data_IF_568508494648
#
_entry.id   IF_568508494648
#
_cell.length_a   1.000
_cell.length_b   1.000
_cell.length_c   1.000
_cell.angle_alpha   90.00
_cell.angle_beta   90.00
_cell.angle_gamma   90.00
#
_symmetry.space_group_name_H-M   'P 1'
#
loop_
_entity.id
_entity.type
_entity.pdbx_description
1 polymer ?
#
# COMPACT_ATOMS: atom_id res chain seq x y z
N UNK A 1 -8.01 36.65 8.96
CA UNK A 1 -8.95 35.58 9.73
C UNK A 1 -10.32 35.34 8.76
N UNK A 2 -9.87 34.89 7.58
CA UNK A 2 -10.58 34.94 6.40
C UNK A 2 -10.95 33.31 5.74
N UNK A 3 -10.02 32.64 5.97
CA UNK A 3 -9.83 31.05 5.60
C UNK A 3 -10.24 29.98 6.21
N UNK A 4 -11.26 30.21 7.41
CA UNK A 4 -11.86 28.82 8.07
C UNK A 4 -13.28 29.13 7.51
N UNK A 5 -14.21 30.09 7.00
CA UNK A 5 -15.29 29.60 6.13
C UNK A 5 -15.66 29.58 5.02
N UNK A 6 -14.79 28.89 4.44
CA UNK A 6 -15.34 28.15 3.11
C UNK A 6 -14.83 26.54 2.89
N UNK A 7 -14.36 26.02 4.23
CA UNK A 7 -14.92 24.78 4.10
C UNK A 7 -16.36 23.80 4.92
N UNK A 8 -17.15 25.25 5.15
CA UNK A 8 -18.68 24.89 6.16
C UNK A 8 -19.58 24.31 4.93
N UNK A 9 -19.39 24.77 3.54
CA UNK A 9 -20.76 24.92 2.82
C UNK A 9 -20.20 22.86 1.51
N UNK A 10 -19.12 22.69 2.08
CA UNK A 10 -19.36 21.78 1.05
C UNK A 10 -20.28 20.57 1.04
N UNK A 11 -21.05 20.11 0.61
CA UNK A 11 -22.48 18.72 0.34
C UNK A 11 -21.41 17.92 1.55
N UNK A 12 -22.37 17.33 2.40
CA UNK A 12 -21.38 16.13 3.17
C UNK A 12 -21.96 15.14 2.04
N UNK A 13 -21.29 13.91 1.91
CA UNK A 13 -20.71 13.07 0.77
C UNK A 13 -20.77 12.00 1.61
N UNK A 14 -21.62 10.87 1.59
CA UNK A 14 -21.61 9.46 1.86
C UNK A 14 -21.00 8.42 0.76
N UNK A 15 -19.66 7.99 1.02
CA UNK A 15 -18.92 7.12 0.68
C UNK A 15 -20.18 5.68 0.33
N UNK A 16 -20.12 5.43 -1.32
CA UNK A 16 -20.47 4.08 -1.56
C UNK A 16 -19.75 2.93 -1.36
N UNK A 17 -18.40 3.39 -2.28
CA UNK A 17 -17.08 2.77 -2.57
C UNK A 17 -16.10 2.82 -2.18
N UNK A 18 -14.87 1.99 -1.86
CA UNK A 18 -13.25 2.47 -1.99
C UNK A 18 -12.91 1.71 -3.11
N UNK A 19 -11.83 2.07 -4.04
CA UNK A 19 -11.33 1.28 -4.75
C UNK A 19 -10.25 0.72 -4.02
N UNK A 20 -9.39 1.21 -3.44
CA UNK A 20 -8.32 0.47 -2.59
C UNK A 20 -8.09 1.35 -1.00
N UNK A 21 -7.91 0.10 -0.33
CA UNK A 21 -7.82 0.57 0.82
C UNK A 21 -6.07 -0.29 1.43
N UNK A 22 -5.30 0.31 1.64
CA UNK A 22 -4.47 0.32 2.21
C UNK A 22 -4.36 0.47 3.90
N UNK A 23 -4.37 -0.87 4.86
CA UNK A 23 -4.43 -0.91 5.73
C UNK A 23 -3.21 -1.39 6.71
N UNK A 24 -2.42 -0.68 7.31
CA UNK A 24 -1.24 -1.03 8.03
C UNK A 24 -1.65 -1.86 9.20
N UNK A 25 -1.08 -3.36 9.16
CA UNK A 25 -1.36 -4.07 10.48
C UNK A 25 -0.74 -4.43 11.11
N UNK A 26 0.53 -3.48 10.84
CA UNK A 26 1.59 -3.61 11.13
C UNK A 26 2.76 -2.25 10.79
N UNK A 27 2.75 -1.48 11.75
CA UNK A 27 3.78 0.16 10.98
C UNK A 27 4.94 -0.52 11.59
N UNK A 28 6.44 -0.23 10.82
CA UNK A 28 7.20 -0.63 10.81
C UNK A 28 7.97 -1.74 10.35
N UNK A 29 8.79 -2.07 10.02
CA UNK A 29 9.61 -3.45 8.81
C UNK A 29 11.32 -3.23 9.54
N UNK A 30 11.67 -4.60 9.71
CA UNK A 30 12.36 -5.04 9.68
C UNK A 30 14.10 -4.99 9.12
N UNK A 31 13.30 -4.66 7.59
CA UNK A 31 14.75 -4.30 6.50
C UNK A 31 14.81 -2.59 6.60
N UNK A 32 15.83 -2.22 5.51
CA UNK A 32 16.29 -1.53 5.11
C UNK A 32 16.91 -0.83 3.76
N UNK A 33 15.36 -1.54 3.56
CA UNK A 33 15.93 -1.62 1.67
C UNK A 33 15.47 0.01 1.31
N UNK A 34 16.93 0.24 -0.19
CA UNK A 34 16.94 1.16 -0.69
C UNK A 34 16.09 1.67 -1.29
N UNK A 35 15.76 3.03 -1.08
CA UNK A 35 14.46 4.09 -1.45
C UNK A 35 13.14 3.63 -1.18
N UNK A 36 13.40 3.01 0.31
CA UNK A 36 11.97 3.05 1.24
C UNK A 36 12.04 4.16 2.37
N UNK A 37 11.19 4.66 2.60
CA UNK A 37 11.20 5.84 3.96
C UNK A 37 11.62 4.76 5.07
N UNK A 38 11.15 3.95 5.24
CA UNK A 38 11.55 2.99 6.79
C UNK A 38 13.43 2.94 6.61
N UNK A 39 14.04 3.22 5.82
CA UNK A 39 15.37 2.99 6.17
C UNK A 39 16.04 4.13 6.89
N UNK A 40 14.88 5.22 6.26
CA UNK A 40 15.58 7.14 6.91
C UNK A 40 14.64 6.65 7.90
N UNK A 41 13.59 6.39 8.76
CA UNK A 41 12.37 7.32 9.49
C UNK A 41 12.80 6.41 10.43
N UNK A 42 13.36 4.66 10.04
CA UNK A 42 13.71 3.90 11.25
C UNK A 42 12.71 3.49 12.25
N UNK A 43 11.19 3.19 12.18
CA UNK A 43 9.96 3.01 12.77
C UNK A 43 10.12 1.86 13.78
N UNK A 44 9.89 2.32 15.01
CA UNK A 44 9.83 0.66 16.27
C UNK A 44 8.49 0.09 15.09
N UNK A 45 8.48 -1.00 15.52
CA UNK A 45 7.33 -1.94 15.00
C UNK A 45 6.19 -1.84 15.65
N UNK A 46 5.36 -1.57 15.50
CA UNK A 46 3.62 -1.49 16.08
C UNK A 46 2.66 -2.07 15.12
N UNK A 47 2.15 -3.39 16.13
CA UNK A 47 0.90 -3.52 15.89
C UNK A 47 -0.55 -3.62 16.12
N UNK A 48 -1.89 -3.34 14.82
CA UNK A 48 -2.52 -3.13 15.92
C UNK A 48 -3.36 -4.27 16.46
N UNK A 49 -3.94 -4.12 17.52
CA UNK A 49 -4.87 -4.98 18.22
C UNK A 49 -5.90 -5.68 17.09
N UNK A 50 -6.05 -7.20 17.69
CA UNK A 50 -7.49 -7.74 16.87
C UNK A 50 -8.55 -6.89 16.95
N UNK A 51 -8.81 -6.69 17.97
CA UNK A 51 -9.87 -5.18 18.44
C UNK A 51 -9.86 -4.30 18.10
N UNK A 52 -8.87 -3.94 18.30
CA UNK A 52 -8.72 -2.43 17.51
C UNK A 52 -9.26 -2.66 15.78
N UNK A 53 -8.33 -3.26 15.05
CA UNK A 53 -9.03 -3.97 13.62
C UNK A 53 -10.40 -3.87 13.51
N UNK A 54 -11.00 -4.70 14.64
CA UNK A 54 -12.19 -4.88 14.26
C UNK A 54 -13.32 -3.68 14.59
N UNK A 55 -12.97 -2.60 15.14
CA UNK A 55 -13.41 -1.32 15.51
C UNK A 55 -13.16 -0.58 14.18
N UNK A 56 -11.98 -0.47 13.96
CA UNK A 56 -11.77 0.54 12.66
C UNK A 56 -12.47 -0.06 11.32
N UNK A 57 -12.38 -1.80 11.40
CA UNK A 57 -13.24 -1.93 10.20
C UNK A 57 -14.37 -2.00 10.13
N UNK A 58 -15.41 -1.85 11.68
CA UNK A 58 -16.95 -1.38 11.71
C UNK A 58 -17.16 0.08 11.28
N UNK A 59 -16.05 0.47 11.45
CA UNK A 59 -16.13 2.18 11.04
C UNK A 59 -16.06 2.54 9.67
N UNK A 60 -15.80 1.41 9.03
CA UNK A 60 -15.67 1.87 7.63
C UNK A 60 -16.79 1.87 6.90
N UNK A 61 -18.07 2.64 6.60
CA UNK A 61 -19.51 2.92 6.49
C UNK A 61 -19.62 3.15 5.30
N UNK A 62 -19.06 1.78 4.50
CA UNK A 62 -19.09 1.44 2.88
C UNK A 62 -19.94 0.21 2.59
N UNK A 63 -20.23 0.26 1.46
CA UNK A 63 -21.04 -0.82 0.80
C UNK A 63 -20.25 -1.63 0.27
N UNK A 64 -19.18 -0.96 0.21
CA UNK A 64 -18.38 -1.93 -1.33
C UNK A 64 -16.60 -1.96 -0.92
N UNK A 65 -15.76 -2.32 -0.71
CA UNK A 65 -14.09 -2.08 -1.13
C UNK A 65 -14.35 -3.34 -2.21
N UNK A 66 -12.97 -2.73 -2.93
CA UNK A 66 -12.65 -3.34 -4.57
C UNK A 66 -11.39 -4.11 -4.13
N UNK A 67 -10.37 -3.87 -3.58
CA UNK A 67 -9.04 -3.65 -2.82
C UNK A 67 -8.87 -3.48 -1.55
N UNK A 68 -8.76 -4.43 -0.75
CA UNK A 68 -7.97 -4.37 0.56
C UNK A 68 -7.02 -5.44 1.06
N UNK A 69 -5.89 -3.93 0.93
CA UNK A 69 -4.74 -4.40 1.45
C UNK A 69 -4.07 -4.32 2.57
N UNK A 70 -3.55 -5.45 3.30
CA UNK A 70 -2.94 -5.46 4.76
C UNK A 70 -1.82 -5.13 4.94
N UNK A 71 -1.14 -4.01 4.21
CA UNK A 71 -0.03 -3.19 4.57
C UNK A 71 -0.21 -2.00 3.95
N UNK A 72 0.96 -1.02 4.84
CA UNK A 72 0.82 0.58 4.21
C UNK A 72 2.92 0.32 3.93
N UNK A 73 3.01 1.16 5.07
CA UNK A 73 4.47 0.73 5.54
C UNK A 73 5.18 -0.10 5.89
N UNK A 74 4.30 -0.87 6.99
CA UNK A 74 4.99 -1.74 7.63
C UNK A 74 5.17 -3.46 6.72
N UNK A 75 5.74 -4.11 7.37
CA UNK A 75 5.66 -5.89 7.41
C UNK A 75 4.79 -6.43 7.98
N UNK A 76 3.36 -7.14 6.98
CA UNK A 76 2.25 -7.80 7.77
C UNK A 76 2.56 -9.10 8.33
N UNK A 77 3.77 -9.59 7.80
CA UNK A 77 4.04 -11.03 8.56
C UNK A 77 4.35 -11.11 10.01
N UNK A 78 5.23 -9.73 10.26
CA UNK A 78 5.50 -9.60 11.46
C UNK A 78 4.26 -9.54 12.52
N UNK A 79 2.71 -9.83 12.15
CA UNK A 79 1.68 -10.03 13.29
C UNK A 79 1.73 -11.06 13.76
N UNK A 80 1.96 -11.20 15.22
CA UNK A 80 1.92 -12.66 15.41
C UNK A 80 0.28 -12.97 15.48
N UNK A 81 -0.48 -12.74 15.71
CA UNK A 81 -2.24 -13.12 15.11
C UNK A 81 -2.55 -13.00 13.68
N UNK A 82 -2.03 -13.06 12.67
CA UNK A 82 -2.39 -12.92 11.44
C UNK A 82 -3.76 -13.04 10.71
N UNK A 83 -3.74 -14.74 11.61
CA UNK A 83 -4.59 -15.42 11.08
C UNK A 83 -6.09 -15.03 11.79
N UNK A 84 -5.69 -14.38 12.91
CA UNK A 84 -7.26 -13.84 14.00
C UNK A 84 -7.54 -12.55 12.99
N UNK A 85 -6.80 -11.80 12.80
CA UNK A 85 -6.89 -10.57 11.78
C UNK A 85 -7.30 -10.89 10.48
N UNK A 86 -7.00 -11.88 9.68
CA UNK A 86 -7.73 -12.28 9.00
C UNK A 86 -9.20 -13.07 8.81
N UNK A 87 -9.58 -13.42 9.93
CA UNK A 87 -10.75 -13.76 9.94
C UNK A 87 -12.00 -12.66 10.74
N UNK A 88 -11.48 -11.44 10.94
CA UNK A 88 -12.17 -10.44 11.08
C UNK A 88 -12.31 -9.41 10.26
N UNK A 89 -12.09 -9.95 8.75
CA UNK A 89 -12.52 -9.28 7.93
C UNK A 89 -14.09 -9.69 7.08
N UNK A 90 -14.32 -11.01 7.20
CA UNK A 90 -16.02 -11.38 6.68
C UNK A 90 -17.30 -11.22 7.49
N UNK A 91 -16.65 -10.64 8.34
CA UNK A 91 -17.21 -10.37 10.00
C UNK A 91 -18.24 -9.07 9.53
N UNK A 92 -17.47 -8.39 8.47
CA UNK A 92 -17.91 -6.74 8.11
C UNK A 92 -18.70 -7.09 7.21
N UNK A 93 -19.87 -5.71 7.28
CA UNK A 93 -21.10 -5.44 6.41
C UNK A 93 -20.40 -5.11 4.98
N UNK A 94 -19.42 -4.91 4.63
CA UNK A 94 -19.02 -4.60 3.30
C UNK A 94 -18.13 -5.80 2.79
N UNK A 95 -18.40 -5.89 1.96
CA UNK A 95 -17.23 -6.97 1.20
C UNK A 95 -16.08 -6.29 0.29
N UNK A 96 -15.05 -7.58 0.66
CA UNK A 96 -13.77 -6.64 -0.15
C UNK A 96 -13.91 -8.22 -1.29
N UNK A 97 -13.71 -7.53 -2.50
CA UNK A 97 -13.10 -8.53 -3.82
C UNK A 97 -11.94 -8.87 -3.79
N UNK A 98 -11.24 -8.11 -3.22
CA UNK A 98 -9.49 -8.57 -3.35
C UNK A 98 -9.18 -7.97 -2.26
N UNK A 99 -8.71 -9.22 -1.51
CA UNK A 99 -7.94 -9.14 0.20
C UNK A 99 -5.99 -9.67 -0.24
N UNK A 100 -5.36 -8.29 0.03
CA UNK A 100 -3.98 -8.63 -0.47
C UNK A 100 -2.85 -8.40 0.68
N UNK A 101 -2.48 -9.79 0.41
CA UNK A 101 -1.04 -9.62 1.84
C UNK A 101 0.15 -8.76 0.69
N UNK A 102 0.72 -8.23 1.06
CA UNK A 102 2.06 -7.64 0.48
C UNK A 102 3.55 -8.13 1.02
N UNK A 103 4.38 -9.06 0.74
CA UNK A 103 5.31 -9.13 2.42
C UNK A 103 7.11 -9.13 1.40
N UNK A 104 7.70 -8.68 2.82
CA UNK A 104 9.57 -9.15 2.00
C UNK A 104 9.85 -10.91 2.37
N UNK A 105 8.94 -11.44 2.92
CA UNK A 105 9.54 -12.85 2.54
C UNK A 105 10.34 -13.46 3.77
N UNK A 106 10.92 -12.34 4.67
CA UNK A 106 12.23 -12.53 5.55
C UNK A 106 11.98 -13.27 6.93
N UNK A 107 10.37 -13.27 7.68
CA UNK A 107 10.17 -13.93 8.58
C UNK A 107 8.79 -13.92 8.74
N UNK A 108 8.63 -15.47 9.16
CA UNK A 108 7.25 -15.93 8.67
C UNK A 108 7.27 -16.29 10.20
N UNK A 109 5.89 -16.71 10.60
CA UNK A 109 5.32 -17.86 11.21
C UNK A 109 4.48 -18.48 10.60
N UNK A 110 5.35 -19.61 10.39
CA UNK A 110 3.99 -20.75 9.52
C UNK A 110 3.03 -21.20 9.56
N UNK A 111 3.19 -21.53 11.50
CA UNK A 111 1.81 -22.00 11.55
C UNK A 111 0.95 -21.19 11.31
N UNK A 112 0.84 -19.63 12.04
CA UNK A 112 -0.36 -19.03 11.91
C UNK A 112 -0.61 -18.27 10.51
N UNK A 113 0.75 -18.44 9.65
CA UNK A 113 0.31 -17.77 8.26
C UNK A 113 -0.29 -19.31 7.48
N UNK A 114 -0.33 -20.59 7.30
CA UNK A 114 -0.81 -21.52 7.41
C UNK A 114 -2.65 -21.52 7.57
N UNK A 115 -2.43 -21.05 8.82
CA UNK A 115 -3.97 -20.62 9.19
C UNK A 115 -4.75 -19.87 8.57
N UNK A 116 -3.78 -18.55 8.64
CA UNK A 116 -4.60 -17.46 7.55
C UNK A 116 -5.03 -17.86 6.44
N UNK A 117 -4.04 -18.99 5.66
CA UNK A 117 -4.76 -19.23 4.33
C UNK A 117 -5.61 -20.42 4.06
N UNK A 118 -5.95 -21.27 4.93
CA UNK A 118 -7.03 -22.14 5.38
C UNK A 118 -8.58 -21.46 5.57
N UNK A 119 -8.36 -19.69 5.64
CA UNK A 119 -9.44 -19.02 5.81
C UNK A 119 -10.23 -18.99 4.28
N UNK A 120 -9.34 -19.74 3.45
CA UNK A 120 -9.50 -18.36 1.65
C UNK A 120 -10.25 -16.95 1.92
N UNK A 121 -9.94 -16.34 2.83
CA UNK A 121 -10.22 -14.90 2.48
C UNK A 121 -9.18 -14.12 1.95
N UNK A 122 -8.39 -14.42 2.32
CA UNK A 122 -7.06 -13.95 1.10
C UNK A 122 -6.64 -14.45 -0.27
N UNK A 123 -7.13 -13.50 -1.15
CA UNK A 123 -6.86 -13.86 -2.52
C UNK A 123 -6.06 -13.35 -3.20
N UNK A 124 -5.08 -12.97 -3.05
CA UNK A 124 -3.62 -12.04 -3.34
C UNK A 124 -2.66 -12.33 -2.47
N UNK A 125 -1.67 -13.03 -2.48
CA UNK A 125 -0.31 -12.96 -1.72
C UNK A 125 1.20 -12.00 -2.75
N UNK A 126 1.42 -11.17 -2.33
CA UNK A 126 2.35 -10.81 -2.77
C UNK A 126 3.87 -10.36 -2.63
N UNK A 127 5.14 -10.87 -3.25
CA UNK A 127 6.22 -10.91 -2.28
C UNK A 127 6.59 -9.89 -3.20
N UNK A 128 7.65 -9.29 -2.39
CA UNK A 128 8.75 -7.89 -3.01
C UNK A 128 10.17 -8.68 -3.42
N UNK A 129 10.27 -8.68 -4.83
CA UNK A 129 11.51 -9.05 -5.27
C UNK A 129 11.86 -8.29 -5.70
N UNK A 130 13.87 -7.46 -5.91
CA UNK A 130 13.90 -6.20 -6.65
C UNK A 130 15.04 -6.54 -7.05
N UNK A 131 15.94 -6.01 -7.48
CA UNK A 131 17.23 -5.89 -8.06
C UNK A 131 17.29 -7.00 -9.77
N UNK A 132 18.60 -7.39 -10.01
CA UNK A 132 19.21 -7.83 -11.08
C UNK A 132 18.92 -9.85 -11.13
N UNK A 133 17.90 -10.42 -10.10
CA UNK A 133 18.29 -11.48 -9.94
C UNK A 133 19.03 -12.24 -9.40
N UNK A 134 19.68 -12.06 -8.73
CA UNK A 134 21.06 -12.40 -8.09
C UNK A 134 21.13 -12.05 -6.78
N UNK A 135 21.54 -13.25 -5.84
CA UNK A 135 21.38 -13.08 -4.18
C UNK A 135 22.43 -11.86 -3.50
N UNK A 136 23.64 -11.62 -4.28
CA UNK A 136 24.27 -10.46 -4.02
C UNK A 136 23.40 -9.10 -4.01
N UNK A 137 22.95 -8.87 -5.76
CA UNK A 137 22.09 -7.91 -5.48
C UNK A 137 20.58 -7.61 -4.65
N UNK A 138 20.35 -8.78 -4.27
CA UNK A 138 18.82 -8.49 -3.99
C UNK A 138 18.89 -7.92 -2.53
N UNK A 139 19.97 -8.76 -1.21
CA UNK A 139 20.12 -8.49 -0.31
C UNK A 139 21.56 -7.50 0.13
N UNK A 140 22.00 -6.95 -1.20
CA UNK A 140 22.59 -5.39 -1.44
C UNK A 140 21.39 -4.39 -1.04
N UNK A 141 20.29 -4.76 -1.77
CA UNK A 141 19.02 -3.47 -2.34
C UNK A 141 17.83 -3.60 -0.93
N UNK A 142 17.99 -4.44 -0.44
CA UNK A 142 17.13 -5.00 0.68
C UNK A 142 17.52 -5.55 2.37
N UNK A 143 18.76 -4.90 2.86
CA UNK A 143 19.62 -5.29 3.60
C UNK A 143 18.33 -5.24 5.32
N UNK A 144 18.37 -6.41 6.00
CA UNK A 144 19.28 -7.65 6.06
C UNK A 144 18.71 -8.71 5.45
N UNK A 145 18.42 -8.94 4.64
CA UNK A 145 17.68 -9.63 4.34
C UNK A 145 18.29 -10.81 3.65
N UNK A 146 18.20 -12.37 3.41
CA UNK A 146 18.88 -13.34 2.71
C UNK A 146 17.77 -13.65 1.43
N UNK A 147 18.64 -14.16 0.71
CA UNK A 147 18.26 -15.14 -0.56
C UNK A 147 17.66 -16.12 0.03
N UNK A 148 18.02 -16.89 0.25
CA UNK A 148 17.75 -18.28 1.04
C UNK A 148 16.42 -18.36 1.23
N UNK A 149 16.18 -17.04 2.59
CA UNK A 149 14.65 -17.16 2.79
C UNK A 149 13.60 -16.25 1.99
N UNK A 150 14.07 -15.67 1.12
CA UNK A 150 13.01 -15.15 -0.41
C UNK A 150 12.54 -16.79 -1.02
N UNK A 151 13.54 -17.84 -1.14
CA UNK A 151 13.69 -18.98 -2.10
C UNK A 151 12.79 -19.95 -1.06
N UNK A 152 12.98 -20.19 -0.26
CA UNK A 152 12.05 -20.97 0.43
C UNK A 152 10.80 -20.66 1.09
N UNK A 153 10.12 -19.33 1.38
CA UNK A 153 9.34 -18.89 1.00
C UNK A 153 8.52 -19.02 -0.29
N UNK A 154 9.14 -18.72 -1.29
CA UNK A 154 8.26 -18.98 -2.73
C UNK A 154 7.92 -20.12 -3.04
N UNK A 155 8.72 -20.91 -2.46
CA UNK A 155 8.76 -22.50 -2.56
C UNK A 155 7.48 -23.10 -1.49
N UNK A 156 7.36 -22.90 -0.33
CA UNK A 156 6.76 -22.73 1.22
C UNK A 156 5.17 -22.44 1.02
N UNK A 157 5.47 -21.24 0.30
CA UNK A 157 3.94 -20.49 -0.08
C UNK A 157 3.32 -21.06 -1.17
N UNK A 158 3.52 -21.77 -2.25
CA UNK A 158 3.01 -22.63 -2.97
C UNK A 158 2.52 -23.36 -3.00
N UNK A 159 3.38 -24.35 -1.85
CA UNK A 159 3.16 -25.40 -1.24
C UNK A 159 1.33 -25.17 -0.59
N UNK A 160 1.45 -24.56 0.18
CA UNK A 160 0.41 -24.22 0.96
C UNK A 160 -0.86 -23.49 0.27
N UNK A 161 0.00 -22.82 -0.57
CA UNK A 161 -1.31 -22.20 -1.43
C UNK A 161 -2.17 -23.88 -2.40
N UNK A 162 -1.42 -24.42 -3.23
CA UNK A 162 -2.09 -25.61 -3.46
C UNK A 162 -2.58 -26.82 -2.62
N UNK A 163 -2.46 -26.41 -1.53
CA UNK A 163 -3.00 -27.13 -0.58
C UNK A 163 -4.19 -26.82 0.32
N UNK A 164 -4.61 -25.56 0.24
CA UNK A 164 -5.29 -25.04 1.57
C UNK A 164 -6.01 -23.69 0.62
N UNK A 165 -5.63 -23.05 -0.07
CA UNK A 165 -6.06 -22.30 -1.03
C UNK A 165 -5.77 -21.65 -2.36
N UNK A 166 -6.34 -22.55 -3.63
CA UNK A 166 -5.66 -23.10 -4.69
C UNK A 166 -6.64 -21.47 -5.57
N UNK A 167 -7.56 -21.23 -5.10
CA UNK A 167 -7.73 -19.97 -5.70
C UNK A 167 -6.61 -18.65 -5.84
N UNK A 168 -5.65 -18.74 -4.45
CA UNK A 168 -4.79 -17.55 -4.07
C UNK A 168 -3.96 -17.16 -5.16
N UNK A 169 -3.58 -16.08 -5.46
CA UNK A 169 -3.11 -15.59 -6.79
C UNK A 169 -1.79 -15.20 -5.81
N UNK A 170 -0.60 -15.90 -6.42
CA UNK A 170 0.84 -15.79 -5.83
C UNK A 170 1.89 -14.44 -7.25
N UNK A 171 1.98 -13.45 -6.79
CA UNK A 171 2.67 -12.36 -7.33
C UNK A 171 4.05 -11.79 -6.67
N UNK A 172 4.91 -11.85 -7.34
CA UNK A 172 5.90 -11.00 -7.02
C UNK A 172 5.79 -9.66 -7.48
N UNK A 173 5.98 -8.39 -6.89
CA UNK A 173 6.19 -7.10 -7.65
C UNK A 173 8.13 -6.97 -7.50
N UNK A 174 8.45 -6.76 -8.62
CA UNK A 174 10.26 -6.68 -9.05
C UNK A 174 10.51 -4.96 -9.44
N UNK A 175 11.33 -5.03 -8.72
CA UNK A 175 11.99 -3.31 -8.86
C UNK A 175 12.80 -3.91 -9.61
N UNK A 176 13.38 -3.79 -10.94
CA UNK A 176 14.10 -4.04 -12.15
C UNK A 176 14.75 -2.67 -13.13
N UNK A 177 16.28 -2.65 -13.56
CA UNK A 177 16.39 -1.55 -14.30
C UNK A 177 16.13 -2.10 -16.06
N UNK A 178 16.41 -3.18 -16.48
CA UNK A 178 15.96 -3.66 -17.73
C UNK A 178 15.46 -4.95 -18.15
N UNK A 179 15.93 -5.38 -19.42
CA UNK A 179 14.92 -6.47 -19.58
C UNK A 179 15.50 -7.95 -19.34
N UNK A 180 17.10 -7.60 -19.12
CA UNK A 180 17.88 -8.91 -18.95
C UNK A 180 17.29 -9.05 -17.51
N UNK A 181 17.63 -8.25 -16.51
CA UNK A 181 17.04 -8.73 -14.92
C UNK A 181 15.10 -9.12 -15.17
N UNK A 182 14.35 -8.79 -16.03
CA UNK A 182 12.88 -9.17 -16.22
C UNK A 182 13.18 -10.73 -16.34
N UNK A 183 14.22 -10.66 -17.73
CA UNK A 183 14.19 -12.21 -17.67
C UNK A 183 14.50 -13.47 -16.49
N UNK A 184 15.49 -12.84 -15.60
CA UNK A 184 16.24 -13.83 -15.11
C UNK A 184 15.27 -13.83 -13.46
N UNK A 185 14.42 -12.29 -13.54
CA UNK A 185 13.29 -12.97 -12.59
C UNK A 185 12.19 -14.52 -13.11
N UNK A 186 11.99 -13.88 -14.34
CA UNK A 186 10.76 -14.83 -15.10
C UNK A 186 11.68 -16.34 -14.58
N UNK A 187 12.49 -16.80 -14.96
CA UNK A 187 13.33 -17.82 -14.81
C UNK A 187 13.53 -18.73 -13.07
N UNK A 188 13.43 -17.66 -12.60
CA UNK A 188 13.24 -17.98 -11.05
C UNK A 188 11.80 -18.05 -10.98
N UNK A 189 10.47 -17.36 -11.01
CA UNK A 189 9.50 -17.25 -10.27
C UNK A 189 8.67 -17.89 -11.43
N UNK A 190 8.67 -17.90 -12.19
CA UNK A 190 7.70 -19.03 -13.23
C UNK A 190 7.50 -20.15 -13.09
N UNK A 191 8.81 -21.21 -13.28
CA UNK A 191 8.85 -22.72 -12.80
C UNK A 191 8.04 -22.67 -11.45
N UNK A 192 7.77 -21.62 -10.27
CA UNK A 192 7.83 -22.07 -8.36
C UNK A 192 6.18 -21.62 -9.12
N UNK A 193 5.49 -21.49 -9.97
CA UNK A 193 3.91 -20.69 -9.92
C UNK A 193 4.37 -19.19 -9.51
N UNK A 194 4.55 -18.35 -10.10
CA UNK A 194 4.71 -17.05 -9.34
C UNK A 194 4.36 -15.91 -10.54
N UNK A 195 3.49 -15.53 -10.38
CA UNK A 195 3.30 -14.26 -11.65
C UNK A 195 4.32 -13.32 -11.28
N UNK A 196 5.02 -12.64 -12.41
CA UNK A 196 6.26 -11.42 -11.85
C UNK A 196 5.10 -10.31 -12.42
N UNK A 197 5.23 -9.17 -11.52
CA UNK A 197 4.68 -7.86 -12.33
C UNK A 197 6.16 -6.97 -11.91
N UNK A 198 6.69 -6.85 -13.32
CA UNK A 198 7.81 -5.42 -12.87
C UNK A 198 7.10 -4.18 -12.73
N UNK A 199 8.64 -3.72 -12.32
CA UNK A 199 8.21 -2.01 -12.10
C UNK A 199 9.87 -1.66 -12.49
N UNK A 200 9.69 -0.23 -13.03
CA UNK A 200 11.32 0.50 -12.28
C UNK A 200 11.28 1.22 -10.85
N UNK A 201 11.84 1.82 -10.67
CA UNK A 201 12.28 2.76 -9.38
C UNK A 201 11.72 3.98 -9.32
N UNK A 202 11.06 4.33 -8.06
CA UNK A 202 10.45 5.27 -7.57
C UNK A 202 11.04 6.28 -6.44
N UNK A 203 11.09 7.28 -6.94
CA UNK A 203 11.68 8.58 -5.71
C UNK A 203 10.50 8.58 -4.98
N UNK A 204 10.95 8.26 -4.08
CA UNK A 204 10.29 8.44 -2.42
C UNK A 204 10.72 9.55 -1.52
N UNK A 205 9.73 10.41 -1.13
CA UNK A 205 10.14 11.68 -0.44
C UNK A 205 11.15 11.03 1.21
N UNK A 206 12.11 11.60 1.41
CA UNK A 206 12.91 11.41 2.76
C UNK A 206 13.22 9.76 2.42
N UNK A 207 13.43 9.42 1.56
CA UNK A 207 14.16 7.92 1.12
C UNK A 207 15.88 7.83 1.47
N UNK A 208 16.30 6.78 1.81
CA UNK A 208 17.83 7.03 2.19
C UNK A 208 18.65 7.09 0.86
N UNK A 209 18.28 6.58 -0.15
CA UNK A 209 18.52 6.86 -1.91
C UNK A 209 17.67 7.00 -2.67
N UNK A 210 17.84 8.07 -3.56
CA UNK A 210 16.95 8.06 -5.14
C UNK A 210 17.31 7.11 -5.76
N UNK A 211 16.74 6.15 -6.28
CA UNK A 211 17.24 5.22 -6.93
C UNK A 211 17.28 6.04 -8.80
N UNK A 212 16.29 6.48 -8.96
CA UNK A 212 15.90 7.23 -9.90
C UNK A 212 16.89 8.38 -10.47
N UNK A 213 17.65 8.69 -11.80
CA UNK A 213 18.28 9.97 -11.79
C UNK A 213 17.26 10.93 -12.44
N UNK A 214 16.63 10.73 -12.56
CA UNK A 214 15.34 11.99 -12.00
C UNK A 214 15.10 13.15 -11.39
N UNK A 215 15.50 14.33 -11.75
CA UNK A 215 15.20 15.54 -11.27
C UNK A 215 13.99 15.17 -10.59
N UNK A 216 13.62 15.56 -9.43
CA UNK A 216 12.26 15.40 -9.06
C UNK A 216 11.41 16.83 -9.42
N UNK A 217 10.31 16.76 -10.00
CA UNK A 217 9.22 18.07 -10.72
C UNK A 217 8.60 18.31 -9.54
N UNK A 218 7.68 18.78 -8.75
CA UNK A 218 6.64 18.81 -7.33
C UNK A 218 5.86 19.61 -8.72
N UNK A 219 5.20 19.13 -8.98
CA UNK A 219 3.61 19.45 -9.53
C UNK A 219 2.90 20.06 -8.65
N UNK A 220 1.89 21.52 -9.35
CA UNK A 220 1.15 22.25 -8.63
C UNK A 220 -0.27 21.63 -9.07
N UNK A 221 -1.18 21.84 -7.44
CA UNK A 221 -2.47 21.62 -7.87
C UNK A 221 -2.28 20.01 -6.38
N UNK A 222 -3.36 19.86 -6.72
CA UNK A 222 -3.94 18.45 -6.28
C UNK A 222 -3.07 17.39 -6.87
N UNK A 223 -3.11 15.97 -5.79
CA UNK A 223 -2.38 14.89 -6.10
C UNK A 223 -3.24 13.60 -6.01
N UNK A 224 -2.93 12.90 -7.25
CA UNK A 224 -3.95 11.65 -7.30
C UNK A 224 -4.58 10.83 -6.58
N UNK A 225 -3.66 10.65 -4.99
CA UNK A 225 -4.24 10.02 -3.85
C UNK A 225 -5.24 10.81 -3.14
N UNK A 226 -5.18 12.15 -3.39
CA UNK A 226 -6.73 13.25 -2.85
C UNK A 226 -7.73 13.96 -3.96
N UNK A 227 -7.81 13.00 -5.50
CA UNK A 227 -8.58 13.66 -6.37
C UNK A 227 -9.94 13.12 -5.40
N UNK A 228 -10.62 14.22 -6.07
CA UNK A 228 -12.49 13.58 -5.76
C UNK A 228 -12.43 12.97 -7.21
N UNK A 229 -13.81 11.70 -7.30
CA UNK A 229 -14.24 10.86 -7.53
C UNK A 229 -14.71 11.42 -9.47
N UNK A 230 -15.37 12.71 -9.25
CA UNK A 230 -15.21 13.35 -10.45
C UNK A 230 -13.75 13.46 -11.55
N UNK A 231 -12.73 13.82 -10.76
CA UNK A 231 -11.41 13.67 -11.69
C UNK A 231 -11.01 12.16 -12.64
N UNK A 232 -11.74 11.15 -11.95
CA UNK A 232 -11.57 9.93 -12.90
C UNK A 232 -12.88 9.45 -13.00
N UNK A 233 -13.64 10.25 -14.01
CA UNK A 233 -15.18 10.12 -14.63
C UNK A 233 -14.70 8.89 -15.79
N UNK A 234 -13.27 9.06 -16.75
CA UNK A 234 -12.66 8.40 -17.58
C UNK A 234 -12.03 7.43 -17.32
N UNK A 235 -11.98 6.59 -16.10
CA UNK A 235 -11.72 5.48 -15.12
C UNK A 235 -12.38 4.51 -15.81
N UNK A 236 -12.05 2.72 -15.74
CA UNK A 236 -13.06 1.73 -15.65
C UNK A 236 -13.38 1.74 -14.79
N UNK A 237 -13.05 1.77 -13.47
CA UNK A 237 -14.12 2.19 -12.50
C UNK A 237 -15.25 2.94 -12.01
N UNK A 238 -15.22 3.82 -12.94
CA UNK A 238 -16.27 5.03 -12.78
C UNK A 238 -15.91 5.93 -11.62
N UNK A 239 -17.14 7.41 -12.12
CA UNK A 239 -16.56 8.17 -10.87
C UNK A 239 -16.40 8.31 -9.14
N UNK A 240 -16.68 7.02 -8.80
CA UNK A 240 -16.87 6.86 -7.58
C UNK A 240 -15.17 6.41 -6.59
N UNK A 241 -14.10 6.69 -7.05
CA UNK A 241 -13.13 5.79 -6.92
C UNK A 241 -12.84 6.40 -5.52
N UNK A 242 -12.67 5.83 -4.51
CA UNK A 242 -11.84 6.22 -3.36
C UNK A 242 -10.64 5.42 -2.85
N UNK A 243 -9.64 6.70 -2.48
CA UNK A 243 -8.81 5.89 -1.96
C UNK A 243 -8.25 5.90 -0.13
N UNK A 244 -8.59 4.96 0.54
CA UNK A 244 -8.24 5.14 1.75
C UNK A 244 -6.80 4.23 2.58
N UNK A 245 -6.09 5.16 3.16
CA UNK A 245 -4.72 4.82 3.96
C UNK A 245 -5.04 4.95 5.59
N UNK A 246 -4.71 4.01 6.13
CA UNK A 246 -4.71 3.87 7.10
C UNK A 246 -3.55 3.31 8.04
N UNK A 247 -2.87 3.37 9.47
CA UNK A 247 -1.74 3.41 9.48
C UNK A 247 -2.55 2.33 11.11
N UNK A 248 -1.61 1.46 11.08
CA UNK A 248 -1.20 0.14 12.76
C UNK A 248 -2.20 0.53 13.74
N UNK A 249 -2.20 2.08 14.02
CA UNK A 249 -3.12 2.93 15.20
C UNK A 249 -4.32 3.06 14.54
N UNK A 250 -4.72 2.77 13.74
CA UNK A 250 -6.17 3.52 13.13
C UNK A 250 -6.36 4.45 12.40
N UNK A 251 -4.67 5.41 12.55
CA UNK A 251 -4.89 6.95 12.14
C UNK A 251 -4.95 6.92 10.52
N UNK A 252 -6.16 7.42 9.77
CA UNK A 252 -6.33 7.92 8.55
C UNK A 252 -5.17 8.90 7.95
N UNK A 253 -4.53 8.36 7.45
CA UNK A 253 -3.39 9.27 6.45
C UNK A 253 -3.39 9.96 4.69
N UNK A 254 -3.09 10.53 4.47
CA UNK A 254 -3.18 10.80 2.68
C UNK A 254 -3.21 9.99 1.23
N UNK A 255 -1.91 9.08 2.00
CA UNK A 255 -1.67 8.47 0.92
C UNK A 255 -0.35 7.20 1.48
N UNK A 256 0.05 6.18 0.51
CA UNK A 256 0.90 5.36 0.87
C UNK A 256 2.27 5.56 0.77
N UNK A 257 2.61 6.90 0.13
CA UNK A 257 3.68 7.27 -0.33
C UNK A 257 5.25 7.55 0.81
N UNK A 258 4.62 8.26 2.23
CA UNK A 258 5.19 8.62 3.07
C UNK A 258 4.02 8.69 4.00
N UNK A 259 4.60 7.87 5.77
CA UNK A 259 3.77 7.76 6.93
C UNK A 259 3.00 9.02 7.63
N UNK A 260 4.16 10.25 7.39
CA UNK A 260 4.09 11.67 7.76
C UNK A 260 3.32 12.64 6.87
N UNK A 261 2.92 12.08 6.00
CA UNK A 261 2.60 13.06 5.17
C UNK A 261 1.01 13.72 5.45
N UNK A 262 0.54 13.35 6.79
CA UNK A 262 -0.54 14.10 7.18
C UNK A 262 -1.67 13.28 7.90
N UNK A 263 -2.19 13.83 8.56
CA UNK A 263 -3.77 13.11 9.56
C UNK A 263 -4.89 13.88 9.16
N UNK A 264 -6.02 12.87 8.81
CA UNK A 264 -7.28 12.84 8.70
C UNK A 264 -8.23 12.65 9.46
N UNK A 265 -7.61 11.46 10.91
CA UNK A 265 -8.75 11.30 11.62
C UNK A 265 -8.55 10.04 11.91
N UNK A 266 -9.24 9.41 13.33
CA UNK A 266 -8.83 7.79 13.56
C UNK A 266 -10.35 7.01 13.46
N UNK A 267 -9.56 5.73 13.02
CA UNK A 267 -10.90 5.01 12.29
C UNK A 267 -11.40 4.53 13.83
N UNK A 268 -10.44 3.73 14.73
CA UNK A 268 -10.81 3.68 16.32
C UNK A 268 -12.48 4.65 17.31
N UNK A 269 -12.24 5.83 16.38
CA UNK A 269 -12.96 7.11 17.21
C UNK A 269 -14.21 7.57 16.07
N UNK A 270 -14.03 7.58 15.05
CA UNK A 270 -14.69 8.40 13.86
C UNK A 270 -15.17 7.26 12.76
N UNK A 271 -16.23 7.40 12.24
CA UNK A 271 -16.93 6.94 11.00
C UNK A 271 -15.81 7.54 9.74
N UNK A 272 -15.58 6.48 8.67
CA UNK A 272 -14.54 6.97 7.44
C UNK A 272 -15.78 8.12 6.37
N UNK A 273 -16.93 7.99 6.66
CA UNK A 273 -17.52 9.39 6.22
C UNK A 273 -17.29 10.23 7.24
N UNK A 274 -17.00 10.49 8.25
CA UNK A 274 -16.97 11.78 8.83
C UNK A 274 -15.68 12.54 8.38
N UNK A 275 -14.63 11.71 8.56
CA UNK A 275 -13.36 11.80 8.16
C UNK A 275 -12.94 12.23 6.53
N UNK A 276 -14.11 11.78 5.74
CA UNK A 276 -13.55 12.21 4.72
C UNK A 276 -14.31 13.32 4.70
N UNK A 277 -15.21 13.88 4.83
CA UNK A 277 -16.01 15.50 5.13
C UNK A 277 -14.90 16.36 6.49
N UNK A 278 -14.39 16.22 6.53
CA UNK A 278 -13.70 16.53 7.98
C UNK A 278 -12.76 18.07 7.51
N UNK A 279 -13.01 18.68 8.87
CA UNK A 279 -11.85 19.94 8.16
C UNK A 279 -10.64 19.32 7.94
N UNK A 280 -10.29 18.76 8.82
CA UNK A 280 -8.57 18.13 8.71
C UNK A 280 -8.30 18.32 7.56
N UNK A 281 -9.03 16.88 6.46
CA UNK A 281 -9.03 16.82 4.90
C UNK A 281 -9.60 17.72 4.59
N UNK A 282 -10.18 18.48 4.47
CA UNK A 282 -10.39 20.02 3.70
C UNK A 282 -9.60 20.87 3.80
N UNK A 283 -8.84 20.67 5.25
CA UNK A 283 -7.62 22.16 4.80
C UNK A 283 -6.16 21.77 4.30
N UNK A 284 -5.71 20.12 4.41
CA UNK A 284 -4.86 19.42 3.46
C UNK A 284 -4.98 19.60 2.04
N UNK A 285 -6.34 19.67 1.69
CA UNK A 285 -6.74 19.92 0.37
C UNK A 285 -6.63 20.97 -0.47
N UNK A 286 -6.96 22.45 0.74
CA UNK A 286 -6.83 23.63 0.01
C UNK A 286 -5.39 23.85 0.16
N UNK A 287 -4.29 23.62 1.32
CA UNK A 287 -2.75 23.75 1.31
C UNK A 287 -2.29 22.61 -0.02
N UNK A 288 -2.50 21.84 -0.01
CA UNK A 288 -2.32 21.19 -0.82
C UNK A 288 -2.18 21.84 -2.74
N UNK A 289 -3.54 22.64 -2.92
CA UNK A 289 -3.94 23.59 -3.93
C UNK A 289 -3.18 25.18 -4.20
N UNK A 290 -3.05 25.62 -2.80
CA UNK A 290 -2.47 26.87 -2.47
C UNK A 290 -1.29 26.95 -2.49
N UNK A 291 -0.46 26.06 -1.93
CA UNK A 291 1.09 25.82 -1.23
C UNK A 291 1.61 24.71 -1.43
N UNK A 292 1.25 23.78 -1.97
CA UNK A 292 1.99 22.41 -2.10
C UNK A 292 3.85 22.48 -1.74
N UNK A 293 4.07 23.62 -2.19
CA UNK A 293 6.18 23.65 -2.33
C UNK A 293 6.10 23.72 -0.44
N UNK A 294 5.13 24.44 -0.36
CA UNK A 294 5.68 24.24 1.58
C UNK A 294 5.64 23.34 2.23
N UNK A 295 4.37 22.47 1.82
CA UNK A 295 4.56 21.22 3.04
C UNK A 295 6.11 20.46 2.57
N UNK A 296 5.84 19.78 3.99
CA UNK A 296 7.54 19.03 4.03
C UNK A 296 7.59 18.02 3.60
N UNK A 297 6.09 16.87 3.24
CA UNK A 297 6.54 15.93 2.39
C UNK A 297 5.90 16.08 1.16
N UNK A 298 4.63 16.69 0.79
CA UNK A 298 3.98 16.84 -0.15
C UNK A 298 4.76 17.82 -1.10
N UNK A 299 5.71 18.87 -0.77
CA UNK A 299 6.85 19.43 -1.77
C UNK A 299 8.02 18.80 -2.14
N UNK A 300 8.01 17.79 -1.41
CA UNK A 300 9.13 16.97 -2.24
C UNK A 300 8.54 15.76 -2.87
N UNK A 301 7.92 15.40 -3.18
CA UNK A 301 6.54 14.56 -3.88
C UNK A 301 6.59 14.92 -5.38
N UNK A 302 6.98 13.69 -6.09
CA UNK A 302 6.33 14.01 -8.05
C UNK A 302 4.92 13.09 -8.36
N UNK A 303 4.03 13.07 -7.02
CA UNK A 303 2.47 12.67 -7.82
C UNK A 303 2.02 14.15 -7.87
N UNK A 304 1.60 14.24 -9.38
CA UNK A 304 0.70 14.94 -9.91
C UNK A 304 -0.75 14.62 -9.55
N UNK A 305 -1.25 15.49 -10.55
CA UNK A 305 -2.88 15.25 -9.88
C UNK A 305 -3.57 14.42 -10.97
N UNK A 306 -5.00 13.71 -10.93
CA UNK A 306 -5.56 12.61 -11.55
C UNK A 306 -5.35 13.10 -13.09
N UNK A 307 -4.89 12.15 -13.59
CA UNK A 307 -4.65 12.34 -15.48
C UNK A 307 -3.96 12.71 -15.86
N UNK A 308 -2.76 13.64 -15.12
CA UNK A 308 -1.42 13.81 -15.39
C UNK A 308 -0.30 12.65 -14.15
N UNK A 309 -1.06 11.15 -14.65
CA UNK A 309 -0.51 10.73 -13.88
C UNK A 309 1.95 11.26 -14.83
N UNK A 310 1.69 11.17 -13.69
CA UNK A 310 3.74 11.36 -14.02
C UNK A 310 4.02 10.12 -14.79
N UNK A 311 4.99 10.30 -15.29
CA UNK A 311 5.53 8.54 -15.99
C UNK A 311 6.07 7.71 -14.75
N UNK A 312 5.74 8.04 -13.32
CA UNK A 312 6.72 7.37 -12.61
C UNK A 312 5.56 5.88 -11.97
N UNK A 313 4.22 6.52 -12.22
CA UNK A 313 2.73 5.73 -11.65
C UNK A 313 2.45 4.63 -12.86
N UNK A 314 2.63 4.91 -14.09
CA UNK A 314 2.57 4.15 -15.43
C UNK A 314 3.42 3.68 -16.47
N UNK A 315 3.96 4.55 -16.46
CA UNK A 315 5.38 3.68 -17.35
C UNK A 315 6.39 3.24 -16.39
N UNK A 316 6.17 2.86 -15.27
CA UNK A 316 7.07 1.69 -14.25
C UNK A 316 6.68 -0.01 -14.57
N UNK A 317 5.09 0.43 -15.03
CA UNK A 317 4.44 -1.19 -15.85
C UNK A 317 5.04 -1.49 -17.09
N UNK A 318 6.24 -1.99 -16.85
CA UNK A 318 6.10 -2.91 -18.31
C UNK A 318 4.88 -4.07 -18.36
N UNK A 319 4.38 -3.68 -19.14
CA UNK A 319 2.97 -4.69 -19.51
C UNK A 319 3.88 -5.58 -20.67
N UNK A 320 3.68 -6.53 -20.42
CA UNK A 320 3.94 -7.43 -21.68
C UNK A 320 3.03 -7.41 -22.68
N UNK A 321 2.94 -6.65 -23.70
CA UNK A 321 1.97 -7.06 -24.67
C UNK A 321 2.36 -8.22 -25.36
#
# INVERSE_FOLDING_TARGET
MHSTQLAVNAPFVQPRQIYCLHFDIVHGCQLRCVGCPNSTLLPKIKRISVEDFRVCLGNIDVEKIHTMRLFNFGEPLLHKHLSEIISVIPEQRWKASIVEISTNAQRVDWADFENALKQEVVTRLVVSCDGNGTAEEYERLRPPSKWEHLIEFLDRARVLRDRWSPGLQLITKTVVENAADMQRWRDILVPRGWTPEFRGWMALPESAQNMTNRRLEVPTGSCVFLADPKEYDHHPWGGEIRLLYVDADGTVVPCCIHPRAGVFGNLKTQKYSAILNGAQRAAFKLQMESDRSGMSICGQCDMGPAGNEGPSFHSSMFVDT
#
